data_IF_368112462575
#
_entry.id   IF_368112462575
#
_cell.length_a   1.000
_cell.length_b   1.000
_cell.length_c   1.000
_cell.angle_alpha   90.00
_cell.angle_beta   90.00
_cell.angle_gamma   90.00
#
_symmetry.space_group_name_H-M   'P 1'
#
loop_
_entity.id
_entity.type
_entity.pdbx_description
1 polymer ?
#
# COMPACT_ATOMS: atom_id res chain seq x y z
N UNK A 1 25.60 12.83 -0.13
CA UNK A 1 25.10 11.50 -0.21
C UNK A 1 23.58 11.42 -0.94
N UNK A 2 23.35 10.89 -1.86
CA UNK A 2 22.00 10.83 -2.16
C UNK A 2 20.79 10.15 -1.69
N UNK A 3 19.77 10.23 -1.80
CA UNK A 3 18.84 8.92 -1.09
C UNK A 3 18.58 8.19 -2.08
N UNK A 4 17.95 6.85 -2.12
CA UNK A 4 18.14 6.05 -3.01
C UNK A 4 16.67 5.67 -3.11
N UNK A 5 15.56 6.00 -4.34
CA UNK A 5 14.17 6.45 -4.09
C UNK A 5 13.42 4.76 -4.26
N UNK A 6 14.28 3.72 -4.76
CA UNK A 6 14.02 2.52 -4.81
C UNK A 6 13.72 1.91 -2.82
N UNK A 7 15.17 1.98 -2.13
CA UNK A 7 15.29 1.15 -1.02
C UNK A 7 15.37 2.50 0.09
N UNK A 8 15.34 3.65 -0.22
CA UNK A 8 15.56 4.75 0.92
C UNK A 8 16.66 5.05 1.61
N UNK A 9 17.57 3.88 1.16
CA UNK A 9 18.90 4.10 2.01
C UNK A 9 19.69 5.05 1.20
N UNK A 10 20.82 5.78 1.94
CA UNK A 10 22.20 6.60 1.45
C UNK A 10 22.80 5.82 0.33
N UNK A 11 23.05 6.33 -0.53
CA UNK A 11 24.23 6.12 -2.14
C UNK A 11 24.76 7.39 -2.46
N UNK A 12 25.65 7.07 -3.60
CA UNK A 12 26.26 7.93 -4.35
C UNK A 12 25.85 8.44 -5.57
N UNK A 13 24.91 7.64 -6.44
CA UNK A 13 24.31 7.50 -7.58
C UNK A 13 22.98 7.86 -7.20
N UNK A 14 22.14 8.75 -7.84
CA UNK A 14 20.81 8.39 -7.88
C UNK A 14 19.89 6.98 -7.29
N UNK A 15 20.13 5.86 -7.81
CA UNK A 15 20.16 4.72 -7.56
C UNK A 15 20.86 3.62 -6.58
N UNK A 16 20.99 2.96 -5.31
CA UNK A 16 21.55 2.22 -4.86
C UNK A 16 21.84 1.30 -5.35
N UNK A 17 23.04 0.29 -5.20
CA UNK A 17 22.98 -1.06 -6.07
C UNK A 17 21.99 -1.95 -6.01
N UNK A 18 21.71 -1.92 -4.67
CA UNK A 18 20.97 -2.42 -4.42
C UNK A 18 19.42 -2.52 -4.58
N UNK A 19 19.09 -1.35 -4.51
CA UNK A 19 17.71 -0.44 -5.45
C UNK A 19 17.55 -1.15 -6.65
N UNK A 20 18.52 -0.90 -7.65
CA UNK A 20 18.86 -1.53 -8.86
C UNK A 20 18.54 -2.95 -9.17
N UNK A 21 19.31 -3.74 -8.12
CA UNK A 21 18.90 -4.94 -8.03
C UNK A 21 17.78 -6.04 -7.69
N UNK A 22 17.25 -5.32 -7.32
CA UNK A 22 15.94 -5.81 -6.98
C UNK A 22 14.74 -5.29 -8.47
N UNK A 23 15.35 -4.96 -9.15
CA UNK A 23 14.27 -4.44 -10.68
C UNK A 23 15.19 -5.72 -11.50
N UNK A 24 16.14 -5.42 -11.54
CA UNK A 24 17.30 -6.79 -12.53
C UNK A 24 18.53 -7.11 -11.78
N UNK A 25 18.59 -8.46 -11.57
CA UNK A 25 20.28 -8.82 -11.66
C UNK A 25 21.16 -7.76 -12.49
N UNK A 26 22.19 -7.12 -11.77
CA UNK A 26 23.19 -6.91 -13.14
C UNK A 26 23.07 -5.35 -13.53
N UNK A 27 21.83 -4.98 -13.01
CA UNK A 27 21.32 -3.88 -13.45
C UNK A 27 22.33 -2.72 -12.83
N UNK A 28 23.00 -1.37 -13.56
CA UNK A 28 24.22 -0.75 -13.01
C UNK A 28 23.75 1.30 -12.96
N UNK A 29 22.52 1.17 -13.93
CA UNK A 29 21.47 2.37 -14.03
C UNK A 29 20.35 2.18 -14.58
N UNK A 30 19.49 3.35 -13.74
CA UNK A 30 17.96 3.23 -14.27
C UNK A 30 17.80 4.76 -15.39
N UNK A 31 17.03 4.35 -15.95
CA UNK A 31 16.87 5.73 -16.87
C UNK A 31 15.93 6.07 -16.10
N UNK A 32 15.43 7.82 -16.17
CA UNK A 32 13.70 8.21 -15.89
C UNK A 32 13.39 7.44 -17.43
N UNK A 33 11.78 8.12 -16.25
CA UNK A 33 10.52 7.75 -17.82
C UNK A 33 10.67 9.05 -18.90
N UNK A 34 10.67 8.65 -20.14
CA UNK A 34 10.91 9.68 -21.03
C UNK A 34 9.03 10.39 -21.46
N UNK A 35 8.80 11.00 -20.06
CA UNK A 35 7.71 11.62 -19.65
C UNK A 35 7.80 12.27 -19.13
N UNK A 36 7.22 13.66 -18.97
CA UNK A 36 7.02 15.00 -18.18
C UNK A 36 6.00 13.95 -16.85
N UNK A 37 5.65 14.63 -15.88
CA UNK A 37 4.56 14.39 -14.76
C UNK A 37 3.23 14.78 -15.53
N UNK A 38 3.16 15.35 -16.39
CA UNK A 38 1.74 16.14 -17.15
C UNK A 38 1.33 14.99 -18.30
N UNK A 39 2.80 14.77 -18.76
CA UNK A 39 2.03 13.79 -20.15
C UNK A 39 2.24 12.71 -19.37
N UNK A 40 2.54 11.94 -18.37
CA UNK A 40 2.06 10.94 -17.55
C UNK A 40 0.62 10.68 -17.13
N UNK A 41 0.16 11.73 -16.66
CA UNK A 41 -1.25 11.91 -16.09
C UNK A 41 -2.00 12.04 -17.14
N UNK A 42 -1.71 12.62 -18.01
CA UNK A 42 -2.56 12.79 -19.58
C UNK A 42 -2.63 11.31 -20.27
N UNK A 43 -1.51 10.56 -20.63
CA UNK A 43 -1.46 9.02 -20.55
C UNK A 43 -2.60 8.21 -19.70
N UNK A 44 -2.61 8.60 -18.44
CA UNK A 44 -2.96 7.42 -17.57
C UNK A 44 -4.38 7.81 -18.01
N UNK A 45 -5.24 8.82 -17.85
CA UNK A 45 -6.46 9.35 -18.49
C UNK A 45 -6.88 8.80 -19.79
N UNK A 46 -5.81 8.92 -20.86
CA UNK A 46 -6.40 8.19 -22.01
C UNK A 46 -6.66 7.00 -21.95
N UNK A 47 -5.58 5.84 -21.51
CA UNK A 47 -5.64 4.71 -21.25
C UNK A 47 -6.65 4.24 -20.29
N UNK A 48 -7.29 4.80 -18.93
CA UNK A 48 -8.21 4.60 -18.55
C UNK A 48 -9.27 4.38 -18.99
N UNK A 49 -9.93 4.97 -20.27
CA UNK A 49 -10.81 5.22 -21.17
C UNK A 49 -12.28 6.15 -20.66
N UNK A 50 -13.44 6.13 -20.86
CA UNK A 50 -14.78 6.96 -20.47
C UNK A 50 -15.08 7.00 -19.52
N UNK A 51 -14.63 5.55 -18.71
CA UNK A 51 -15.79 4.87 -17.61
C UNK A 51 -14.87 5.01 -16.22
N UNK A 52 -13.75 6.09 -16.32
CA UNK A 52 -13.11 6.32 -15.05
C UNK A 52 -13.69 7.70 -14.46
N UNK A 53 -14.17 6.89 -13.25
CA UNK A 53 -15.04 7.78 -12.51
C UNK A 53 -13.83 8.92 -11.28
N UNK A 54 -14.51 9.95 -11.06
CA UNK A 54 -14.13 11.04 -10.47
C UNK A 54 -13.47 10.68 -9.43
N UNK A 55 -12.18 10.87 -8.60
CA UNK A 55 -11.45 10.11 -7.94
C UNK A 55 -11.09 9.27 -7.61
N UNK A 56 -10.64 8.55 -8.90
CA UNK A 56 -9.70 7.38 -8.95
C UNK A 56 -8.08 8.05 -9.07
N UNK A 57 -7.09 7.63 -8.64
CA UNK A 57 -5.68 8.01 -8.75
C UNK A 57 -5.13 7.41 -10.47
N UNK A 58 -4.67 8.50 -11.02
CA UNK A 58 -4.48 7.50 -12.65
C UNK A 58 -3.18 6.87 -12.63
N UNK A 59 -3.31 5.56 -13.13
CA UNK A 59 -2.32 4.37 -13.33
C UNK A 59 -2.30 3.77 -14.93
N UNK A 60 -1.14 4.30 -15.02
CA UNK A 60 -0.14 3.33 -16.37
C UNK A 60 0.00 2.04 -16.05
N UNK A 61 -0.15 1.18 -16.77
CA UNK A 61 0.31 -0.04 -17.35
C UNK A 61 1.79 -0.27 -17.57
N UNK A 62 2.89 -0.97 -17.04
CA UNK A 62 4.55 -0.96 -17.55
C UNK A 62 5.22 -2.30 -17.46
N UNK A 63 6.15 -2.47 -18.19
CA UNK A 63 7.23 -3.38 -18.10
C UNK A 63 8.42 -2.74 -17.96
N UNK A 64 9.56 -3.28 -17.09
CA UNK A 64 11.28 -2.79 -16.86
C UNK A 64 11.63 -3.50 -18.14
N UNK A 65 12.37 -3.12 -19.22
CA UNK A 65 12.88 -3.48 -19.96
C UNK A 65 14.83 -3.18 -19.53
N UNK A 66 15.40 -4.59 -18.99
CA UNK A 66 17.01 -4.76 -18.27
C UNK A 66 17.73 -3.84 -19.76
N UNK A 67 17.54 -4.14 -20.98
CA UNK A 67 18.47 -3.88 -22.17
C UNK A 67 18.20 -2.26 -22.30
N UNK A 68 16.82 -2.06 -21.88
CA UNK A 68 16.92 -0.37 -22.15
C UNK A 68 17.27 0.67 -21.04
N UNK A 69 17.03 -0.50 -19.72
CA UNK A 69 17.57 -0.07 -18.41
C UNK A 69 16.40 1.20 -17.96
N UNK A 70 15.23 0.91 -18.51
CA UNK A 70 14.05 1.77 -18.26
C UNK A 70 12.67 1.06 -18.28
N UNK A 71 11.71 1.54 -17.68
CA UNK A 71 10.23 1.44 -17.63
C UNK A 71 9.51 1.67 -19.24
N UNK A 72 8.88 1.30 -19.74
CA UNK A 72 8.28 0.96 -20.62
C UNK A 72 6.57 1.03 -20.41
N UNK A 73 6.05 1.79 -21.32
CA UNK A 73 4.41 1.39 -20.84
C UNK A 73 3.81 0.65 -21.87
N UNK A 74 3.13 0.31 -21.10
CA UNK A 74 2.17 -1.13 -22.30
C UNK A 74 0.50 -1.38 -21.89
N UNK A 75 -0.01 -0.92 -22.76
CA UNK A 75 -1.55 -1.07 -22.81
C UNK A 75 -2.09 -3.05 -22.28
N UNK A 76 -1.60 -3.90 -22.41
CA UNK A 76 -1.58 -5.11 -22.29
C UNK A 76 0.08 -5.71 -21.72
N UNK A 77 -0.56 -6.79 -20.61
CA UNK A 77 0.85 -7.77 -20.38
C UNK A 77 1.43 -7.04 -19.27
N UNK A 78 1.30 -5.36 -19.01
CA UNK A 78 2.15 -5.12 -17.95
C UNK A 78 2.61 -5.76 -16.78
N UNK A 79 3.59 -5.72 -15.76
CA UNK A 79 3.65 -6.35 -14.73
C UNK A 79 4.25 -5.17 -13.49
N UNK A 80 4.13 -4.10 -13.94
CA UNK A 80 4.40 -3.12 -12.93
C UNK A 80 3.03 -2.27 -13.37
N UNK A 81 2.81 -1.31 -12.27
CA UNK A 81 1.68 -0.41 -12.39
C UNK A 81 2.77 0.75 -11.82
N UNK A 82 2.13 2.10 -12.52
CA UNK A 82 2.92 3.02 -12.39
C UNK A 82 1.55 4.79 -11.80
N UNK A 83 2.03 5.39 -11.00
CA UNK A 83 1.13 6.10 -10.23
C UNK A 83 2.09 7.65 -10.73
N UNK A 84 1.54 8.63 -11.58
CA UNK A 84 2.08 9.69 -11.62
C UNK A 84 1.89 10.71 -10.30
N UNK A 85 2.47 11.73 -10.34
CA UNK A 85 2.61 12.39 -9.08
C UNK A 85 1.18 13.26 -9.65
N UNK A 86 0.47 13.90 -8.72
CA UNK A 86 -0.91 13.78 -8.12
C UNK A 86 -0.71 15.55 -8.23
N UNK A 87 -1.46 16.10 -9.21
CA UNK A 87 -2.02 17.84 -8.95
C UNK A 87 -2.73 18.68 -7.85
N UNK A 88 -3.43 17.81 -6.96
CA UNK A 88 -4.65 17.74 -5.98
C UNK A 88 -3.60 17.21 -4.58
N UNK A 89 -2.92 16.32 -4.96
CA UNK A 89 -2.14 15.96 -3.70
C UNK A 89 -0.45 16.06 -4.14
N UNK A 90 -0.14 16.79 -3.24
CA UNK A 90 1.35 17.17 -3.17
C UNK A 90 1.98 15.83 -2.38
N UNK A 91 2.90 15.11 -2.70
CA UNK A 91 3.68 13.94 -2.43
C UNK A 91 3.04 13.03 -2.41
N UNK A 92 2.01 12.54 -3.27
CA UNK A 92 1.68 11.69 -2.99
C UNK A 92 1.96 10.13 -3.36
N UNK A 93 2.80 9.76 -4.48
CA UNK A 93 3.59 8.77 -4.64
C UNK A 93 5.04 8.60 -3.62
N UNK A 94 5.41 9.41 -2.90
CA UNK A 94 6.30 9.68 -2.27
C UNK A 94 5.23 9.03 -0.35
N UNK A 95 3.92 9.34 -0.16
CA UNK A 95 3.81 9.38 1.02
C UNK A 95 3.06 7.46 0.53
N UNK A 96 2.65 7.43 -0.60
CA UNK A 96 2.15 5.88 -0.67
C UNK A 96 3.82 4.70 -0.42
N UNK A 97 5.08 4.95 -1.36
CA UNK A 97 6.33 4.51 -0.95
C UNK A 97 6.80 4.60 0.09
N UNK A 98 6.66 5.42 1.20
CA UNK A 98 7.11 5.69 2.56
C UNK A 98 6.02 4.65 2.95
N UNK A 99 4.43 4.83 3.19
CA UNK A 99 3.68 3.77 4.44
C UNK A 99 4.14 2.37 3.38
N UNK A 100 4.21 1.66 2.25
CA UNK A 100 4.15 0.64 2.28
C UNK A 100 5.50 0.48 2.16
N UNK A 101 7.04 0.86 2.52
CA UNK A 101 8.03 0.58 3.19
C UNK A 101 7.87 0.21 5.04
N UNK A 102 7.56 1.18 5.18
CA UNK A 102 7.02 1.08 6.67
C UNK A 102 5.75 -0.38 7.27
N UNK A 103 4.97 -0.72 6.30
CA UNK A 103 4.33 -1.97 6.42
C UNK A 103 5.49 -3.10 6.43
N UNK A 104 5.93 -3.26 5.53
CA UNK A 104 7.30 -4.55 5.30
C UNK A 104 8.43 -4.30 7.06
N UNK A 105 8.21 -2.95 7.15
CA UNK A 105 9.08 -2.92 8.26
C UNK A 105 7.84 -3.65 9.52
N UNK A 106 6.90 -3.67 9.26
CA UNK A 106 6.03 -3.99 10.37
C UNK A 106 5.94 -5.87 10.40
N UNK A 107 6.44 -6.19 9.29
CA UNK A 107 6.21 -7.59 8.72
C UNK A 107 4.81 -7.65 7.64
N UNK A 108 4.61 -7.10 7.06
CA UNK A 108 3.47 -6.99 5.93
C UNK A 108 3.85 -7.23 4.69
N UNK A 109 3.46 -8.60 4.08
CA UNK A 109 4.08 -8.40 2.63
C UNK A 109 3.91 -7.51 1.53
N UNK A 110 4.16 -7.13 1.22
CA UNK A 110 4.30 -5.65 -0.06
C UNK A 110 5.02 -6.36 -1.33
N UNK A 111 4.55 -5.82 -2.19
CA UNK A 111 5.09 -6.31 -3.60
C UNK A 111 6.00 -5.35 -4.05
N UNK A 112 6.99 -5.73 -4.41
CA UNK A 112 8.12 -4.70 -4.85
C UNK A 112 7.74 -3.31 -5.19
N UNK A 113 7.91 -2.42 -4.38
CA UNK A 113 7.91 -1.08 -5.25
C UNK A 113 8.81 0.36 -5.07
N UNK A 114 8.30 1.68 -5.39
CA UNK A 114 9.73 2.61 -5.16
C UNK A 114 8.69 3.67 -6.02
N UNK A 115 10.36 4.79 -5.92
CA UNK A 115 9.99 5.96 -6.63
C UNK A 115 10.56 5.40 -7.99
N UNK A 116 10.39 6.61 -8.80
CA UNK A 116 10.92 6.47 -10.23
C UNK A 116 10.63 8.09 -10.91
N UNK A 117 12.15 8.09 -11.11
CA UNK A 117 12.00 10.29 -12.02
C UNK A 117 11.52 9.82 -13.30
N UNK A 118 10.68 11.25 -13.56
CA UNK A 118 10.69 11.55 -14.76
C UNK A 118 11.44 12.04 -15.43
N UNK A 119 11.73 12.40 -16.72
CA UNK A 119 12.48 13.21 -17.27
C UNK A 119 12.31 14.54 -16.98
N UNK A 120 11.23 15.46 -16.59
CA UNK A 120 11.20 16.94 -15.62
C UNK A 120 11.79 16.42 -14.36
N UNK A 121 12.26 15.22 -13.38
CA UNK A 121 12.48 15.49 -12.34
C UNK A 121 11.61 14.92 -11.02
N UNK A 122 10.38 15.04 -11.66
CA UNK A 122 9.25 14.63 -11.06
C UNK A 122 9.52 13.25 -10.31
N UNK A 123 8.86 12.71 -9.19
CA UNK A 123 9.04 11.60 -8.81
C UNK A 123 7.39 10.89 -8.48
N UNK A 124 7.38 9.90 -9.45
CA UNK A 124 6.48 8.86 -9.92
C UNK A 124 6.18 7.27 -8.90
N UNK A 125 5.50 6.69 -8.20
CA UNK A 125 5.28 5.66 -7.81
C UNK A 125 5.09 4.54 -8.79
N UNK A 126 5.91 3.22 -8.27
CA UNK A 126 5.79 2.21 -8.97
C UNK A 126 5.28 1.16 -8.13
N UNK A 127 4.43 0.03 -8.83
CA UNK A 127 4.04 -1.22 -7.78
C UNK A 127 4.70 -2.41 -8.68
N UNK A 128 4.83 -3.43 -8.44
CA UNK A 128 4.92 -5.02 -9.36
C UNK A 128 3.64 -5.58 -8.81
N UNK A 129 3.05 -5.97 -10.32
CA UNK A 129 1.78 -6.23 -10.19
C UNK A 129 2.07 -8.30 -9.38
N UNK A 130 1.38 -8.26 -8.24
CA UNK A 130 1.26 -9.66 -7.73
C UNK A 130 0.56 -10.53 -8.58
N UNK A 131 -0.59 -10.40 -9.05
CA UNK A 131 -1.16 -10.86 -10.14
C UNK A 131 -0.59 -11.03 -11.63
N UNK A 132 0.51 -11.14 -11.20
CA UNK A 132 1.51 -11.26 -12.71
C UNK A 132 2.36 -12.40 -12.61
N UNK A 133 2.98 -13.26 -13.17
CA UNK A 133 4.07 -14.21 -12.85
C UNK A 133 4.64 -14.34 -14.18
N UNK A 134 4.70 -13.33 -15.26
CA UNK A 134 5.78 -13.34 -16.24
C UNK A 134 5.15 -14.09 -17.72
N UNK A 135 5.36 -13.98 -18.94
CA UNK A 135 5.14 -14.84 -20.22
C UNK A 135 3.53 -14.46 -20.16
N UNK A 136 2.85 -13.36 -19.76
CA UNK A 136 1.14 -12.76 -20.08
C UNK A 136 0.80 -14.18 -19.24
N UNK A 137 0.99 -14.70 -17.95
CA UNK A 137 0.51 -15.53 -17.52
C UNK A 137 -0.09 -14.71 -15.96
N UNK A 138 -1.30 -14.97 -15.47
CA UNK A 138 -2.22 -14.22 -14.29
C UNK A 138 -2.41 -15.55 -13.16
N UNK A 139 -2.09 -14.52 -12.51
CA UNK A 139 -2.67 -15.48 -11.15
C UNK A 139 -4.70 -14.78 -10.71
N UNK A 140 -4.97 -16.05 -10.90
CA UNK A 140 -6.74 -15.24 -10.71
C UNK A 140 -6.78 -14.40 -9.12
N UNK A 141 -7.81 -13.16 -9.40
CA UNK A 141 -7.19 -12.47 -8.23
C UNK A 141 -8.48 -11.66 -7.84
N UNK A 142 -9.42 -11.38 -6.81
CA UNK A 142 -10.32 -11.24 -6.97
C UNK A 142 -10.71 -9.93 -5.79
N UNK A 143 -11.00 -8.89 -5.55
CA UNK A 143 -11.30 -8.22 -4.76
C UNK A 143 -12.39 -8.52 -3.85
N UNK A 144 -12.32 -7.76 -2.19
CA UNK A 144 -13.78 -7.89 -1.14
C UNK A 144 -15.04 -7.74 -2.08
N UNK A 145 -15.03 -6.68 -3.10
CA UNK A 145 -16.17 -6.12 -3.47
C UNK A 145 -16.73 -6.75 -4.12
N UNK A 146 -15.79 -7.81 -4.98
CA UNK A 146 -16.64 -8.65 -5.91
C UNK A 146 -17.02 -9.59 -5.11
N UNK A 147 -16.03 -10.50 -4.10
CA UNK A 147 -16.40 -11.55 -3.77
C UNK A 147 -17.57 -11.78 -3.17
N UNK A 148 -18.13 -10.23 -2.31
CA UNK A 148 -19.24 -9.72 -1.71
C UNK A 148 -20.73 -9.79 -2.87
N UNK A 149 -20.31 -10.01 -4.05
CA UNK A 149 -21.27 -9.30 -4.89
C UNK A 149 -21.81 -8.09 -5.18
N UNK A 150 -21.32 -7.02 -4.56
CA UNK A 150 -21.43 -5.72 -4.74
C UNK A 150 -21.51 -4.91 -6.19
N UNK A 151 -22.47 -3.98 -5.92
CA UNK A 151 -22.43 -2.90 -7.48
C UNK A 151 -21.46 -2.19 -7.34
N UNK A 152 -20.57 -1.82 -8.46
CA UNK A 152 -20.06 -0.69 -9.03
C UNK A 152 -20.13 0.44 -8.00
N UNK A 153 -19.15 1.04 -7.20
CA UNK A 153 -19.28 2.60 -6.58
C UNK A 153 -19.89 2.04 -4.73
N UNK A 154 -20.36 0.54 -4.61
CA UNK A 154 -20.86 0.44 -3.31
C UNK A 154 -18.92 0.12 -2.42
N UNK A 155 -17.91 0.72 -3.01
CA UNK A 155 -16.65 0.09 -2.08
C UNK A 155 -16.41 0.51 -0.67
N UNK A 156 -17.40 1.50 0.31
CA UNK A 156 -17.63 1.51 1.34
C UNK A 156 -18.75 1.11 2.07
N UNK A 157 -19.68 0.22 1.35
CA UNK A 157 -21.20 -0.23 2.10
C UNK A 157 -20.27 -1.96 2.91
N UNK A 158 -19.98 -1.23 3.63
CA UNK A 158 -19.98 -2.92 4.64
C UNK A 158 -18.79 -2.51 5.69
N UNK A 159 -18.54 -3.52 6.11
CA UNK A 159 -17.51 -3.56 7.69
C UNK A 159 -16.96 -4.44 7.60
N UNK A 160 -15.66 -3.90 8.71
CA UNK A 160 -14.41 -4.74 9.16
C UNK A 160 -14.75 -6.32 9.52
N UNK A 161 -16.03 -6.46 10.23
CA UNK A 161 -16.10 -8.07 10.23
C UNK A 161 -16.85 -8.61 9.23
N UNK A 162 -17.37 -8.32 8.43
CA UNK A 162 -17.83 -8.87 6.64
C UNK A 162 -16.50 -9.18 5.82
N UNK A 163 -15.18 -8.10 5.99
CA UNK A 163 -13.66 -8.74 5.80
C UNK A 163 -13.78 -10.54 6.39
N UNK A 164 -13.88 -10.53 7.57
CA UNK A 164 -13.56 -11.84 8.15
C UNK A 164 -14.04 -12.79 7.35
N UNK A 165 -15.54 -12.31 7.46
CA UNK A 165 -16.64 -13.23 6.85
C UNK A 165 -16.22 -14.21 5.23
N UNK A 166 -15.19 -13.01 4.81
CA UNK A 166 -15.07 -13.50 2.64
C UNK A 166 -13.73 -14.26 3.33
N UNK A 167 -13.19 -13.77 4.36
CA UNK A 167 -11.90 -14.86 4.60
C UNK A 167 -12.25 -16.10 4.70
N UNK A 168 -13.32 -16.32 5.74
CA UNK A 168 -13.59 -17.48 6.19
C UNK A 168 -14.20 -18.60 5.20
N UNK A 169 -15.03 -17.73 4.20
CA UNK A 169 -15.41 -18.63 3.21
C UNK A 169 -14.62 -18.75 1.91
N UNK A 170 -13.78 -18.29 1.75
CA UNK A 170 -12.69 -18.66 0.50
C UNK A 170 -11.40 -18.59 1.00
N UNK A 171 -10.58 -18.25 2.18
CA UNK A 171 -8.90 -18.57 2.00
C UNK A 171 -8.73 -20.74 2.38
N UNK A 172 -8.14 -20.73 1.98
CA UNK A 172 -7.43 -22.12 2.02
C UNK A 172 -7.37 -22.35 3.77
N UNK A 173 -6.71 -21.23 4.04
CA UNK A 173 -6.49 -21.32 5.67
C UNK A 173 -6.89 -20.09 6.40
N UNK A 174 -8.16 -19.88 6.85
CA UNK A 174 -8.69 -18.45 7.21
C UNK A 174 -8.01 -18.12 8.34
N UNK A 175 -7.52 -19.00 9.37
CA UNK A 175 -6.91 -18.31 10.71
C UNK A 175 -5.29 -17.58 10.52
N UNK A 176 -4.68 -18.09 9.06
CA UNK A 176 -3.17 -17.20 8.81
C UNK A 176 -3.75 -16.04 8.00
N UNK A 177 -5.09 -15.99 7.74
CA UNK A 177 -5.42 -14.82 6.83
C UNK A 177 -5.74 -13.94 7.61
N UNK A 178 -6.56 -14.15 8.89
CA UNK A 178 -7.43 -13.60 9.52
C UNK A 178 -6.18 -12.83 10.53
N UNK A 179 -5.03 -13.08 11.13
CA UNK A 179 -3.47 -12.49 11.93
C UNK A 179 -3.50 -11.47 10.50
N UNK A 180 -3.05 -12.14 9.09
CA UNK A 180 -2.76 -10.56 8.16
C UNK A 180 -3.40 -9.50 8.31
N UNK A 181 -5.32 -9.73 8.35
CA UNK A 181 -5.93 -8.58 8.19
C UNK A 181 -6.41 -8.01 9.39
N UNK A 182 -5.63 -8.64 10.69
CA UNK A 182 -5.57 -8.22 12.01
C UNK A 182 -4.47 -7.18 11.90
N UNK A 183 -3.02 -7.59 11.44
CA UNK A 183 -2.13 -6.48 11.08
C UNK A 183 -2.48 -5.66 10.10
N UNK A 184 -2.92 -5.84 8.96
CA UNK A 184 -3.52 -4.88 8.14
C UNK A 184 -3.71 -3.69 9.04
N UNK A 185 -5.45 -3.89 9.60
CA UNK A 185 -6.07 -3.02 10.29
C UNK A 185 -5.20 -2.40 10.92
N UNK A 186 -4.38 -3.00 11.73
CA UNK A 186 -3.86 -1.73 12.79
C UNK A 186 -2.73 -0.97 12.45
N UNK A 187 -2.44 -1.71 11.36
CA UNK A 187 -1.29 -0.73 10.66
C UNK A 187 -1.61 0.35 10.15
N UNK A 188 -2.79 0.45 8.90
CA UNK A 188 -3.47 1.46 8.15
C UNK A 188 -3.95 2.12 9.45
N UNK A 189 -4.90 1.78 10.38
CA UNK A 189 -5.14 2.74 11.35
C UNK A 189 -3.76 3.44 12.32
N UNK A 190 -2.67 3.01 12.49
CA UNK A 190 -1.51 3.82 13.16
C UNK A 190 -1.12 4.79 12.13
N UNK A 191 -0.84 4.57 10.34
CA UNK A 191 0.06 4.89 9.70
C UNK A 191 -1.61 5.97 8.70
N UNK A 192 -2.68 6.01 9.69
CA UNK A 192 -3.73 7.14 8.87
C UNK A 192 -4.22 6.93 7.30
N UNK A 193 -4.26 5.76 7.28
CA UNK A 193 -4.95 5.36 5.77
C UNK A 193 -6.67 5.21 5.98
N UNK A 194 -7.02 5.76 6.30
CA UNK A 194 -8.26 6.30 6.15
C UNK A 194 -9.98 5.82 5.18
N UNK A 195 -8.58 5.68 3.73
CA UNK A 195 -9.48 4.92 2.85
C UNK A 195 -9.33 3.70 2.13
N UNK A 196 -9.05 2.58 3.32
CA UNK A 196 -8.50 1.78 3.19
C UNK A 196 -10.05 0.68 3.11
N UNK A 197 -10.60 0.78 2.03
CA UNK A 197 -11.66 -0.18 2.13
C UNK A 197 -12.05 -1.16 0.76
N UNK A 198 -12.67 -1.93 0.65
CA UNK A 198 -13.22 -3.44 0.04
C UNK A 198 -12.26 -3.99 -0.85
N UNK A 199 -11.97 -2.56 -2.01
CA UNK A 199 -11.46 -2.89 -3.25
C UNK A 199 -9.36 -2.85 -2.84
N UNK A 200 -8.79 -2.45 -1.59
CA UNK A 200 -7.65 -2.13 -1.07
C UNK A 200 -7.35 -4.13 -0.29
N UNK A 201 -8.45 -4.79 -0.16
CA UNK A 201 -8.59 -6.04 -0.42
C UNK A 201 -9.08 -7.15 -1.15
N UNK A 202 -7.43 -8.48 -1.41
CA UNK A 202 -7.87 -8.93 -2.99
C UNK A 202 -7.28 -10.32 -2.38
N UNK A 203 -8.18 -11.42 -2.53
CA UNK A 203 -7.50 -13.11 -2.73
C UNK A 203 -7.01 -13.58 -3.87
N UNK A 204 -5.97 -14.22 -3.59
CA UNK A 204 -5.05 -14.60 -4.86
C UNK A 204 -5.06 -16.05 -4.65
N UNK A 205 -5.44 -16.69 -5.93
CA UNK A 205 -5.20 -18.15 -6.18
C UNK A 205 -3.81 -18.54 -6.81
N UNK A 206 -2.89 -19.22 -5.54
CA UNK A 206 -1.76 -19.54 -6.47
C UNK A 206 -1.64 -21.09 -6.21
N UNK A 207 -1.48 -21.28 -6.97
CA UNK A 207 -1.13 -23.25 -7.16
C UNK A 207 -2.17 -23.54 -6.34
N UNK A 208 -3.18 -23.62 -6.45
CA UNK A 208 -4.36 -24.14 -5.49
C UNK A 208 -4.70 -23.96 -4.58
N UNK A 209 -4.09 -22.44 -3.56
CA UNK A 209 -4.07 -22.41 -2.29
C UNK A 209 -4.56 -20.82 -2.80
N UNK A 210 -5.74 -20.26 -1.94
CA UNK A 210 -6.52 -18.58 -1.31
C UNK A 210 -6.28 -17.89 -0.93
N UNK A 211 -5.46 -17.07 -0.77
CA UNK A 211 -5.09 -16.29 0.24
C UNK A 211 -4.73 -14.59 0.53
N UNK A 212 -5.11 -13.90 0.95
CA UNK A 212 -4.74 -12.21 1.02
C UNK A 212 -3.71 -12.26 -0.03
N UNK A 213 -3.73 -11.42 -0.88
CA UNK A 213 -2.74 -10.95 -2.26
C UNK A 213 -1.78 -9.82 -0.52
N UNK A 214 -0.43 -10.17 -1.40
CA UNK A 214 0.35 -8.33 -0.78
C UNK A 214 -0.32 -7.38 -0.43
N UNK A 215 -0.06 -6.73 0.37
CA UNK A 215 -0.91 -5.32 0.83
C UNK A 215 -0.44 -4.27 -0.67
N UNK A 216 -1.09 -3.54 -0.82
CA UNK A 216 -1.19 -2.36 -2.09
C UNK A 216 -1.82 -1.06 -1.43
N UNK A 217 -1.93 -0.10 -2.42
CA UNK A 217 -2.40 0.71 -1.86
C UNK A 217 -2.68 1.41 -0.58
N UNK A 218 -1.38 1.64 0.37
CA UNK A 218 -1.02 1.87 1.41
C UNK A 218 -0.85 2.84 1.63
N UNK A 219 -1.78 4.05 1.92
CA UNK A 219 -1.13 5.81 1.86
C UNK A 219 -1.83 6.05 3.20
N UNK A 220 -0.93 6.97 3.53
CA UNK A 220 -1.28 8.20 5.07
C UNK A 220 -2.33 9.17 4.18
N UNK A 221 -3.65 8.95 4.52
CA UNK A 221 -4.74 9.85 3.52
C UNK A 221 -5.01 10.35 4.80
N UNK A 222 -4.42 10.62 5.84
CA UNK A 222 -4.88 12.03 7.09
C UNK A 222 -3.98 12.71 6.41
N UNK A 223 -2.44 12.58 5.70
CA UNK A 223 -1.60 13.21 5.54
C UNK A 223 -2.11 13.82 4.26
N UNK A 224 -2.62 13.31 3.19
CA UNK A 224 -2.83 13.47 2.31
C UNK A 224 -4.14 15.18 1.58
N UNK A 225 -4.93 14.56 2.56
CA UNK A 225 -6.47 14.67 2.38
C UNK A 225 -7.01 16.13 3.58
N UNK A 226 -6.04 15.95 4.37
CA UNK A 226 -6.02 16.59 5.77
C UNK A 226 -7.01 15.70 7.02
N UNK A 227 -7.03 16.00 8.34
CA UNK A 227 -7.60 15.32 9.01
C UNK A 227 -9.21 15.14 8.78
N UNK A 228 -9.46 13.46 8.31
CA UNK A 228 -10.77 13.36 8.51
C UNK A 228 -11.08 13.17 10.13
N UNK A 229 -12.37 13.41 9.97
CA UNK A 229 -13.41 12.70 11.56
C UNK A 229 -13.41 10.97 11.76
N UNK A 230 -13.06 10.03 10.22
CA UNK A 230 -12.97 8.91 10.34
C UNK A 230 -11.83 8.63 10.55
N UNK A 231 -11.47 7.17 11.05
CA UNK A 231 -10.36 6.88 11.45
C UNK A 231 -9.78 5.62 10.84
N UNK A 232 -11.09 5.38 10.58
CA UNK A 232 -11.23 4.08 9.27
C UNK A 232 -12.14 4.08 7.76
N UNK A 233 -12.32 3.40 7.14
CA UNK A 233 -12.99 3.27 5.84
C UNK A 233 -14.14 2.67 6.01
N UNK A 234 -13.87 1.46 6.41
CA UNK A 234 -14.71 0.48 6.77
C UNK A 234 -15.30 0.48 8.73
N UNK A 235 -16.93 0.54 8.93
CA UNK A 235 -16.63 0.50 10.34
C UNK A 235 -16.03 -0.67 11.00
N UNK A 236 -15.78 -0.68 12.35
CA UNK A 236 -15.62 -1.70 13.24
C UNK A 236 -16.02 -1.56 14.64
N UNK A 237 -16.73 -2.47 14.76
CA UNK A 237 -18.11 -2.35 15.78
C UNK A 237 -19.06 -1.06 15.56
N UNK A 238 -19.31 -0.94 14.31
CA UNK A 238 -20.25 0.00 14.24
C UNK A 238 -19.62 1.48 14.10
N UNK A 239 -18.37 1.61 14.61
CA UNK A 239 -17.56 3.30 14.41
C UNK A 239 -16.39 3.46 13.60
N UNK A 240 -16.38 4.46 13.37
CA UNK A 240 -15.20 4.53 12.32
C UNK A 240 -14.10 5.82 12.68
N UNK A 241 -14.47 5.91 14.15
CA UNK A 241 -13.95 7.14 14.88
C UNK A 241 -13.85 6.82 15.93
N UNK A 242 -12.81 7.14 17.05
CA UNK A 242 -13.14 7.71 18.74
C UNK A 242 -12.78 5.79 18.84
N UNK A 243 -12.09 5.62 18.08
CA UNK A 243 -11.25 3.27 18.04
C UNK A 243 -10.60 3.37 19.48
N UNK A 244 -10.87 2.72 20.13
CA UNK A 244 -9.88 2.16 20.94
C UNK A 244 -8.95 1.05 21.56
N UNK A 245 -8.30 0.68 21.96
CA UNK A 245 -7.25 -1.11 22.09
C UNK A 245 -8.63 -1.51 21.90
N UNK A 246 -9.70 -1.86 22.95
CA UNK A 246 -10.81 -2.89 23.43
C UNK A 246 -11.08 -2.93 21.68
N UNK A 247 -11.67 -2.25 20.99
CA UNK A 247 -12.49 -2.12 19.51
C UNK A 247 -11.55 -3.24 18.87
N UNK A 248 -10.10 -2.92 18.60
CA UNK A 248 -9.30 -3.50 18.17
C UNK A 248 -8.84 -5.01 18.72
N UNK A 249 -8.13 -5.34 19.70
CA UNK A 249 -7.74 -6.31 20.17
C UNK A 249 -9.08 -7.84 20.92
N UNK A 250 -9.45 -6.73 21.80
CA UNK A 250 -10.74 -7.45 22.57
C UNK A 250 -11.88 -7.76 21.27
N UNK A 251 -12.22 -7.29 20.77
CA UNK A 251 -13.53 -6.95 19.59
C UNK A 251 -12.76 -7.87 18.39
N UNK A 252 -12.04 -7.13 17.53
CA UNK A 252 -11.66 -7.66 16.30
C UNK A 252 -10.59 -8.93 16.31
N UNK A 253 -9.93 -8.71 17.04
CA UNK A 253 -8.59 -9.86 17.01
C UNK A 253 -9.31 -11.01 17.65
N UNK A 254 -9.69 -10.73 18.61
CA UNK A 254 -10.13 -11.96 19.78
C UNK A 254 -11.47 -12.51 19.16
N UNK A 255 -12.57 -11.75 19.43
CA UNK A 255 -13.72 -12.07 19.13
C UNK A 255 -14.20 -12.14 17.36
N UNK A 256 -13.70 -11.30 17.23
CA UNK A 256 -13.92 -11.56 15.10
C UNK A 256 -13.36 -12.30 14.55
N UNK A 257 -11.76 -12.16 14.95
CA UNK A 257 -10.79 -13.32 14.23
C UNK A 257 -10.24 -14.35 14.65
N UNK A 258 -10.85 -14.54 16.28
CA UNK A 258 -10.80 -15.89 17.14
C UNK A 258 -9.03 -16.10 16.78
N UNK A 259 -7.73 -15.19 17.29
CA UNK A 259 -6.67 -14.80 17.70
C UNK A 259 -6.60 -14.85 19.11
N UNK A 260 -5.78 -16.03 19.56
CA UNK A 260 -5.10 -16.24 20.48
C UNK A 260 -4.24 -14.94 21.09
N UNK A 261 -4.41 -14.10 22.35
CA UNK A 261 -4.19 -13.43 23.08
C UNK A 261 -2.43 -12.79 22.88
N UNK A 262 -1.61 -13.66 23.21
CA UNK A 262 -0.38 -13.97 22.84
C UNK A 262 -0.05 -13.74 21.01
N UNK A 263 -1.28 -13.99 20.13
CA UNK A 263 -1.19 -13.34 19.02
C UNK A 263 -1.38 -11.87 18.48
N UNK A 264 -1.90 -11.34 19.27
CA UNK A 264 -2.84 -10.19 19.69
C UNK A 264 -1.58 -9.11 19.83
N UNK A 265 -1.22 -9.87 21.00
CA UNK A 265 0.59 -8.94 21.91
C UNK A 265 1.08 -8.91 20.91
N UNK A 266 2.07 -10.29 20.60
CA UNK A 266 2.79 -10.10 19.55
C UNK A 266 2.81 -8.90 18.80
N UNK A 267 1.88 -8.91 17.61
CA UNK A 267 1.22 -8.16 16.68
C UNK A 267 1.58 -6.31 17.09
N UNK A 268 0.87 -6.33 18.18
CA UNK A 268 1.20 -4.97 19.24
C UNK A 268 3.05 -4.77 19.42
N UNK A 269 3.54 -5.20 20.29
CA UNK A 269 4.55 -5.48 20.72
C UNK A 269 6.22 -5.32 18.99
N UNK A 270 5.53 -6.21 18.17
CA UNK A 270 5.85 -6.11 16.90
C UNK A 270 5.91 -4.53 16.31
N UNK A 271 4.81 -3.60 16.58
CA UNK A 271 4.52 -2.48 16.08
C UNK A 271 5.49 -1.35 16.69
N UNK A 272 5.49 -2.05 18.28
CA UNK A 272 6.27 -0.65 19.53
C UNK A 272 7.90 -1.12 19.29
N UNK A 273 8.01 -2.05 18.71
CA UNK A 273 9.59 -2.73 18.83
C UNK A 273 10.17 -1.63 17.29
N UNK A 274 9.76 -1.48 16.31
CA UNK A 274 9.70 -0.93 15.12
C UNK A 274 9.58 0.59 15.09
N UNK A 275 9.26 1.09 16.44
CA UNK A 275 8.66 2.51 16.15
C UNK A 275 10.08 3.18 16.13
N UNK A 276 10.97 3.57 16.75
CA UNK A 276 12.04 3.95 16.36
C UNK A 276 12.72 3.97 14.58
N UNK A 277 12.93 2.54 14.18
CA UNK A 277 12.80 2.15 12.80
C UNK A 277 11.95 3.36 11.78
N UNK A 278 10.58 2.96 12.54
CA UNK A 278 9.53 3.67 11.73
C UNK A 278 9.76 5.05 11.66
N UNK A 279 9.80 6.22 12.76
CA UNK A 279 10.05 7.67 12.70
C UNK A 279 11.42 7.75 12.10
N UNK A 280 12.62 6.77 12.12
CA UNK A 280 14.04 7.16 11.14
C UNK A 280 13.74 7.36 9.97
N UNK A 281 12.89 5.82 9.40
CA UNK A 281 12.17 5.98 7.94
C UNK A 281 11.59 7.04 7.61
N UNK A 282 10.87 7.79 8.49
CA UNK A 282 10.16 8.92 7.86
C UNK A 282 10.66 10.34 7.95
N UNK A 283 11.74 10.61 8.38
CA UNK A 283 12.43 11.66 8.81
C UNK A 283 13.77 11.09 7.50
N UNK A 284 14.05 9.85 7.07
CA UNK A 284 14.46 9.73 5.96
C UNK A 284 13.75 9.28 4.53
N UNK A 285 12.49 10.00 4.32
CA UNK A 285 11.75 9.69 3.47
C UNK A 285 11.23 10.80 2.37
N UNK A 286 10.71 11.12 0.91
CA UNK A 286 11.16 11.97 0.12
C UNK A 286 9.80 13.27 0.39
N UNK A 287 9.21 12.99 1.57
CA UNK A 287 8.20 13.90 2.08
C UNK A 287 8.93 15.22 2.24
N UNK A 288 8.20 16.14 2.62
CA UNK A 288 9.35 17.55 2.83
C UNK A 288 8.49 17.73 4.62
N UNK A 289 9.68 18.46 5.44
CA UNK A 289 10.03 17.83 6.57
C UNK A 289 8.97 18.53 7.31
N UNK A 290 7.86 19.22 6.98
CA UNK A 290 6.11 18.93 7.53
C UNK A 290 5.58 17.94 7.72
N UNK A 291 5.72 17.42 6.86
CA UNK A 291 4.35 15.87 6.75
C UNK A 291 5.52 15.04 7.26
N UNK A 292 6.73 15.33 7.28
CA UNK A 292 7.53 14.00 8.02
C UNK A 292 6.96 14.24 9.45
N UNK A 293 6.82 15.83 9.94
CA UNK A 293 6.39 15.77 11.23
C UNK A 293 4.82 15.39 11.54
N UNK A 294 4.17 15.81 11.07
CA UNK A 294 2.75 15.35 11.08
C UNK A 294 2.51 13.75 11.05
N UNK A 295 2.99 13.17 10.13
CA UNK A 295 3.54 11.19 9.71
C UNK A 295 3.47 11.07 11.23
N UNK A 296 4.86 11.68 12.07
CA UNK A 296 5.75 11.10 13.04
C UNK A 296 4.34 11.54 13.84
N UNK A 297 3.98 12.76 14.34
CA UNK A 297 3.12 12.87 15.27
C UNK A 297 1.63 11.80 15.22
N UNK A 298 1.04 11.40 13.75
CA UNK A 298 0.16 10.89 14.41
C UNK A 298 0.01 9.33 14.49
N UNK A 299 1.11 9.12 13.87
CA UNK A 299 2.05 7.71 14.01
C UNK A 299 1.59 7.36 15.95
N UNK A 300 2.83 8.08 16.21
CA UNK A 300 2.84 8.49 17.55
C UNK A 300 1.42 8.47 18.68
N UNK A 301 0.65 8.96 18.52
CA UNK A 301 -0.80 9.62 18.32
C UNK A 301 -1.55 8.43 18.62
N UNK A 302 -1.52 7.92 17.69
CA UNK A 302 -2.28 6.61 17.16
C UNK A 302 -1.48 4.95 17.94
N UNK A 303 -0.21 4.90 17.98
CA UNK A 303 0.44 4.21 18.78
C UNK A 303 -0.08 4.06 19.97
N UNK A 304 -0.17 5.35 21.50
CA UNK A 304 -0.61 5.13 22.41
C UNK A 304 -1.75 4.81 22.79
N UNK A 305 -2.65 5.15 21.59
CA UNK A 305 -4.09 5.12 21.88
C UNK A 305 -4.28 3.30 21.80
N UNK A 306 -3.07 2.50 21.04
CA UNK A 306 -3.26 0.94 21.12
C UNK A 306 -2.80 0.68 22.35
N UNK A 307 -2.39 1.45 23.70
CA UNK A 307 -1.63 1.02 24.64
C UNK A 307 -2.50 0.80 25.97
N UNK A 308 -3.07 1.89 25.58
CA UNK A 308 -4.62 2.69 26.79
C UNK A 308 -5.22 1.22 26.31
#
# INVERSE_FOLDING_TARGET
MNRCPITFELCEGIYSPRGLSLLSRGLTELLPLPFSASDLRREAIARAGKMSVQGMQPKLSAIFSPKNKQFELRDNGGTFLIKPQSESYLKLPENEALTLKLAALAGIEIPLCGLLYAQDGSLNFFIKRFDRYGHGKKYAAEDFSQLLGLPRGSKYKSSMEKLVTVIDSHCTFPLIEKKKLFQRLLFSFITGNEDMHLKNFTLLSRKGIISLSPAYDLVNTSLALGKSADELALPLAGKKNRLNRADFFEYFGKNRCGLPEKVLDAEYQNLLKHKVQFINLIRYSFLNENQQEDYIKLLEQRLNRLQE
#
